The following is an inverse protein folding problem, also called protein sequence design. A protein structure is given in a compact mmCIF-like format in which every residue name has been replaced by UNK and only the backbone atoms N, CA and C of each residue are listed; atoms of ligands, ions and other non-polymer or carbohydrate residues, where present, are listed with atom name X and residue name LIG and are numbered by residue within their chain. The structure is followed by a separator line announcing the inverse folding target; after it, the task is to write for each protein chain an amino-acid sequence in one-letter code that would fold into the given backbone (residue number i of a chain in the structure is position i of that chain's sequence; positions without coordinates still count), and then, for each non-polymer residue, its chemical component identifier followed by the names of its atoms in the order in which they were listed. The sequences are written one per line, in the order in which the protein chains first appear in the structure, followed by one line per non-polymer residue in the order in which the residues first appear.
data_IF_499094282067
#
_entry.id   IF_499094282067
#
_cell.length_a   1.000
_cell.length_b   1.000
_cell.length_c   1.000
_cell.angle_alpha   90.00
_cell.angle_beta   90.00
_cell.angle_gamma   90.00
#
_symmetry.space_group_name_H-M   'P 1'
#
loop_
_entity.id
_entity.type
_entity.pdbx_description
1 polymer ?
#
# COMPACT_ATOMS: atom_id res chain seq x y z
N UNK A 1 27.54 -20.32 15.34
CA UNK A 1 26.55 -20.00 14.20
C UNK A 1 25.81 -19.33 14.46
N UNK A 2 24.85 -18.78 15.49
CA UNK A 2 23.49 -18.16 16.13
C UNK A 2 23.93 -16.60 15.36
N UNK A 3 25.13 -16.33 15.20
CA UNK A 3 25.78 -14.81 14.63
C UNK A 3 25.18 -14.38 13.13
N UNK A 4 25.66 -15.70 12.38
CA UNK A 4 25.39 -15.55 10.85
C UNK A 4 23.57 -15.86 10.89
N UNK A 5 22.52 -16.70 11.70
CA UNK A 5 21.24 -16.67 11.22
C UNK A 5 20.77 -14.98 11.50
N UNK A 6 21.06 -14.76 12.20
CA UNK A 6 20.41 -13.35 12.62
C UNK A 6 20.87 -12.02 11.42
N UNK A 7 21.75 -11.78 10.67
CA UNK A 7 21.97 -11.14 9.35
C UNK A 7 21.01 -11.81 8.65
N UNK A 8 21.41 -12.72 7.99
CA UNK A 8 20.46 -13.37 7.25
C UNK A 8 18.86 -12.91 7.26
N UNK A 9 18.01 -13.47 8.60
CA UNK A 9 17.23 -12.87 9.03
C UNK A 9 16.56 -10.89 8.63
N UNK A 10 17.78 -10.50 8.74
CA UNK A 10 17.96 -9.11 8.99
C UNK A 10 17.76 -8.58 7.33
N UNK A 11 18.53 -9.84 6.22
CA UNK A 11 18.80 -9.37 5.13
C UNK A 11 17.46 -10.20 4.11
N UNK A 12 16.87 -10.53 4.41
CA UNK A 12 15.33 -11.13 3.95
C UNK A 12 14.26 -10.66 4.34
N UNK A 13 14.43 -9.70 5.85
CA UNK A 13 13.63 -8.50 6.01
C UNK A 13 13.15 -7.23 5.43
N UNK A 14 15.02 -6.81 5.33
CA UNK A 14 15.45 -5.79 4.39
C UNK A 14 14.76 -5.89 2.57
N UNK A 15 15.42 -7.21 2.46
CA UNK A 15 14.94 -7.55 0.97
C UNK A 15 13.39 -7.97 0.67
N UNK A 16 12.32 -8.56 1.70
CA UNK A 16 11.50 -8.49 1.68
C UNK A 16 10.27 -7.08 1.55
N UNK A 17 11.01 -6.15 2.35
CA UNK A 17 10.41 -4.92 2.79
C UNK A 17 10.56 -3.71 1.30
N UNK A 18 12.28 -4.11 0.61
CA UNK A 18 12.21 -3.18 -0.24
C UNK A 18 12.17 -3.82 -1.61
N UNK A 19 12.16 -5.24 -1.98
CA UNK A 19 12.18 -5.81 -3.56
C UNK A 19 13.47 -5.90 -3.64
N UNK A 20 14.10 -5.30 -4.11
CA UNK A 20 15.66 -5.26 -4.05
C UNK A 20 16.28 -4.28 -3.41
N UNK A 21 17.43 -4.51 -2.79
CA UNK A 21 18.73 -3.79 -2.04
C UNK A 21 19.99 -4.09 -2.62
N UNK A 22 20.40 -2.74 -2.68
CA UNK A 22 21.71 -2.78 -2.78
C UNK A 22 23.03 -3.52 -1.72
N UNK A 23 23.82 -3.56 -2.11
CA UNK A 23 25.23 -4.12 -0.74
C UNK A 23 25.47 -2.98 0.08
N UNK A 24 25.14 -1.67 -0.90
CA UNK A 24 25.70 -0.61 -0.01
C UNK A 24 24.77 -0.17 0.76
N UNK A 25 23.53 -0.41 0.74
CA UNK A 25 22.04 -0.34 1.73
C UNK A 25 22.03 -1.21 2.67
N UNK A 26 22.07 -2.35 2.16
CA UNK A 26 22.71 -3.28 3.34
C UNK A 26 23.45 -3.12 3.94
N UNK A 27 24.71 -3.09 4.10
CA UNK A 27 26.17 -2.78 4.87
C UNK A 27 25.50 -1.39 6.01
N UNK A 28 25.25 -0.57 5.61
CA UNK A 28 24.28 0.51 6.23
C UNK A 28 23.40 0.42 7.21
N UNK A 29 22.18 -0.69 6.66
CA UNK A 29 21.38 -1.15 7.29
C UNK A 29 21.84 -2.27 8.70
N UNK A 30 22.86 -2.89 8.19
CA UNK A 30 23.04 -3.96 9.54
C UNK A 30 24.65 -3.70 10.03
N UNK A 31 25.04 -1.99 9.57
CA UNK A 31 26.13 -2.08 10.54
C UNK A 31 27.54 -2.89 10.25
N UNK A 32 27.65 -2.94 8.65
CA UNK A 32 28.85 -4.08 8.65
C UNK A 32 29.17 -3.17 7.16
N UNK A 33 30.43 -3.98 6.96
CA UNK A 33 31.29 -4.03 5.53
C UNK A 33 30.34 -3.87 4.22
N UNK A 34 30.33 -3.62 2.98
CA UNK A 34 30.11 -4.41 1.84
C UNK A 34 30.56 -5.98 1.92
N UNK A 35 31.79 -6.03 2.16
CA UNK A 35 32.50 -7.53 2.26
C UNK A 35 31.54 -8.76 3.04
N UNK A 36 31.55 -7.99 4.20
CA UNK A 36 30.34 -8.62 5.66
C UNK A 36 29.09 -9.33 5.06
N UNK A 37 28.58 -8.40 4.11
CA UNK A 37 27.19 -8.40 3.22
C UNK A 37 27.53 -9.45 2.52
N UNK A 38 27.60 -9.30 1.12
CA UNK A 38 28.51 -10.03 0.59
C UNK A 38 28.77 -11.76 0.95
N UNK A 39 29.52 -11.84 2.14
CA UNK A 39 29.74 -13.24 2.57
C UNK A 39 28.04 -13.68 3.42
N UNK A 40 27.51 -13.15 3.71
CA UNK A 40 26.42 -13.54 4.12
C UNK A 40 25.72 -13.68 3.09
N UNK A 41 25.09 -12.82 2.23
CA UNK A 41 24.40 -13.07 1.13
C UNK A 41 24.79 -14.23 -0.17
N UNK A 42 26.04 -14.92 0.53
CA UNK A 42 26.61 -15.85 -0.97
C UNK A 42 25.67 -17.23 -0.17
N UNK A 43 25.84 -17.66 0.75
CA UNK A 43 25.27 -19.16 0.96
C UNK A 43 23.25 -18.55 0.78
N UNK A 44 23.32 -18.08 1.01
CA UNK A 44 21.25 -17.17 1.02
C UNK A 44 21.03 -17.10 -0.89
N UNK A 45 22.49 -17.29 -1.69
CA UNK A 45 21.90 -17.12 -2.79
C UNK A 45 22.49 -18.74 -3.91
N UNK A 46 23.27 -19.35 -2.99
CA UNK A 46 23.18 -21.01 -3.16
C UNK A 46 22.05 -21.49 -2.26
N UNK A 47 21.71 -21.46 -1.62
CA UNK A 47 20.23 -21.63 -1.30
C UNK A 47 19.02 -21.57 -2.00
N UNK A 48 18.83 -20.51 -2.75
CA UNK A 48 18.15 -19.94 -3.46
C UNK A 48 16.97 -19.13 -3.24
N UNK A 49 17.49 -18.51 -1.43
CA UNK A 49 16.56 -17.66 -1.14
C UNK A 49 16.74 -16.18 -1.43
N UNK A 50 17.67 -15.93 -2.31
CA UNK A 50 17.79 -14.34 -2.15
C UNK A 50 18.55 -14.58 -4.45
N UNK A 51 18.37 -13.57 -4.79
CA UNK A 51 19.13 -13.67 -6.09
C UNK A 51 19.92 -12.16 -6.35
N UNK A 52 21.21 -12.37 -6.83
CA UNK A 52 22.01 -11.07 -7.31
C UNK A 52 21.84 -10.42 -8.29
N UNK A 53 21.09 -9.18 -8.47
CA UNK A 53 21.01 -8.42 -9.80
C UNK A 53 21.46 -6.93 -10.07
N UNK A 54 23.28 -7.13 -10.80
CA UNK A 54 23.61 -6.33 -10.92
C UNK A 54 24.18 -5.23 -9.87
N UNK A 55 25.01 -5.94 -8.74
CA UNK A 55 25.09 -5.31 -7.32
C UNK A 55 23.85 -5.21 -6.33
N UNK A 56 22.85 -5.78 -6.47
CA UNK A 56 21.84 -5.45 -5.34
C UNK A 56 21.57 -6.79 -5.16
N UNK A 57 20.85 -6.86 -4.25
CA UNK A 57 19.94 -8.45 -4.01
C UNK A 57 18.61 -8.61 -3.94
N UNK A 58 18.11 -9.40 -4.43
CA UNK A 58 16.15 -9.37 -4.64
C UNK A 58 16.54 -10.86 -4.15
N UNK A 59 15.09 -10.79 -3.66
CA UNK A 59 14.01 -12.31 -3.29
C UNK A 59 14.16 -13.05 -4.52
N UNK A 60 14.64 -14.17 -4.16
CA UNK A 60 14.28 -15.36 -5.03
C UNK A 60 12.61 -15.64 -4.58
N UNK A 61 11.87 -15.45 -4.78
CA UNK A 61 10.24 -15.38 -4.59
C UNK A 61 10.44 -16.85 -5.74
N UNK A 62 9.85 -17.62 -4.85
CA UNK A 62 9.69 -19.23 -5.15
C UNK A 62 8.15 -18.81 -5.74
N UNK A 63 8.18 -19.51 -7.16
CA UNK A 63 6.81 -19.70 -8.00
C UNK A 63 6.43 -18.45 -8.16
N UNK A 64 6.36 -17.61 -9.43
CA UNK A 64 5.53 -16.31 -9.08
C UNK A 64 3.84 -16.58 -8.43
N UNK A 65 4.62 -15.86 -7.44
CA UNK A 65 3.16 -15.61 -6.30
C UNK A 65 2.87 -14.60 -7.58
N UNK A 66 1.73 -14.49 -8.07
CA UNK A 66 0.91 -14.01 -8.68
C UNK A 66 0.54 -12.69 -7.44
N UNK A 67 1.39 -11.77 -7.05
CA UNK A 67 1.02 -11.01 -5.80
C UNK A 67 1.57 -9.40 -6.69
N UNK A 68 1.19 -8.80 -5.76
CA UNK A 68 2.43 -7.56 -5.83
C UNK A 68 3.61 -7.49 -5.59
N UNK A 69 3.98 -6.44 -6.23
CA UNK A 69 5.54 -6.06 -5.53
C UNK A 69 5.81 -5.56 -3.94
N UNK A 70 6.69 -5.35 -3.25
CA UNK A 70 6.62 -5.44 -2.17
C UNK A 70 5.90 -3.53 -1.55
N UNK A 71 5.44 -3.41 -0.56
CA UNK A 71 4.92 -1.89 -0.73
C UNK A 71 6.05 -1.31 -0.68
N UNK A 72 7.40 -0.94 -0.88
CA UNK A 72 8.33 0.20 -0.44
C UNK A 72 8.33 0.45 -1.73
N UNK A 73 8.84 -0.99 -2.71
CA UNK A 73 8.65 -0.74 -4.12
C UNK A 73 7.68 0.07 -5.08
N UNK A 74 6.32 -0.58 -4.66
CA UNK A 74 5.66 -0.23 -4.95
C UNK A 74 5.54 1.46 -4.62
N UNK A 75 5.61 2.13 -3.51
CA UNK A 75 6.08 3.27 -3.12
C UNK A 75 7.08 4.38 -4.42
N UNK A 76 8.31 3.50 -4.94
CA UNK A 76 8.56 4.34 -5.71
C UNK A 76 8.19 4.44 -7.07
N UNK A 77 7.04 3.31 -7.44
CA UNK A 77 6.65 3.44 -9.05
C UNK A 77 5.63 4.30 -9.24
N UNK A 78 5.32 4.59 -10.40
CA UNK A 78 4.69 5.79 -10.70
C UNK A 78 4.58 7.06 -9.72
N UNK A 79 5.22 7.30 -8.81
CA UNK A 79 5.35 8.12 -7.48
C UNK A 79 4.82 9.59 -7.95
N UNK A 80 5.31 10.41 -9.37
CA UNK A 80 4.52 11.66 -9.90
C UNK A 80 2.51 11.46 -9.81
N UNK A 81 2.32 10.52 -10.62
CA UNK A 81 1.27 10.10 -10.67
C UNK A 81 0.43 9.78 -9.32
N UNK A 82 0.84 8.90 -8.39
CA UNK A 82 0.31 8.90 -6.90
C UNK A 82 0.75 10.25 -5.97
N UNK A 83 1.43 11.32 -6.16
CA UNK A 83 1.20 12.45 -5.78
C UNK A 83 0.68 13.36 -5.80
N UNK A 84 0.14 13.50 -7.56
CA UNK A 84 -0.79 14.30 -8.34
C UNK A 84 -2.01 13.82 -7.63
N UNK A 85 -2.42 12.02 -7.52
CA UNK A 85 -3.92 11.77 -7.23
C UNK A 85 -3.83 12.00 -5.29
N UNK A 86 -3.22 11.82 -4.57
CA UNK A 86 -2.96 12.26 -3.16
C UNK A 86 -3.24 13.80 -2.91
N UNK A 87 -2.59 14.29 -3.72
CA UNK A 87 -2.96 16.36 -3.37
C UNK A 87 -4.49 16.22 -3.90
N UNK A 88 -5.03 15.68 -5.13
CA UNK A 88 -6.56 15.51 -5.38
C UNK A 88 -7.40 14.92 -4.40
N UNK A 89 -7.13 13.75 -3.59
CA UNK A 89 -7.83 13.11 -2.39
C UNK A 89 -7.80 14.19 -1.45
N UNK A 90 -6.84 14.49 -1.08
CA UNK A 90 -6.52 15.54 -0.01
C UNK A 90 -7.64 16.92 0.03
N UNK A 91 -7.74 17.48 -1.26
CA UNK A 91 -8.60 18.44 -1.51
C UNK A 91 -9.91 18.26 -1.11
N UNK A 92 -10.39 17.18 -1.25
CA UNK A 92 -12.04 16.21 -1.07
C UNK A 92 -11.88 16.59 0.62
N UNK A 93 -11.08 16.25 1.30
CA UNK A 93 -10.91 16.43 2.92
C UNK A 93 -10.88 17.29 3.70
N UNK A 94 -11.33 17.52 4.72
CA UNK A 94 -11.42 18.97 5.65
C UNK A 94 -10.74 19.13 6.98
N UNK A 95 -10.44 19.62 7.89
CA UNK A 95 -9.89 19.48 9.15
C UNK A 95 -10.91 18.62 9.91
N UNK A 96 -10.84 18.14 10.99
CA UNK A 96 -12.07 17.27 11.77
C UNK A 96 -12.98 15.90 10.97
N UNK A 97 -12.16 15.56 9.76
CA UNK A 97 -13.26 14.77 9.40
C UNK A 97 -12.92 13.48 9.74
N UNK A 98 -13.52 12.24 9.34
CA UNK A 98 -13.31 11.26 9.75
C UNK A 98 -12.84 10.33 8.87
N UNK A 99 -11.96 9.72 8.14
CA UNK A 99 -11.55 8.65 7.48
C UNK A 99 -11.17 7.32 7.79
N UNK A 100 -11.69 6.74 6.84
CA UNK A 100 -10.82 5.42 6.34
C UNK A 100 -9.68 4.80 5.51
N UNK A 101 -8.27 4.75 5.49
CA UNK A 101 -7.63 4.30 4.71
C UNK A 101 -7.07 2.91 4.63
N UNK A 102 -7.36 2.49 3.27
CA UNK A 102 -7.35 1.31 2.91
C UNK A 102 -5.44 1.15 2.79
N UNK A 103 -4.82 -0.39 3.10
CA UNK A 103 -3.63 -0.23 2.59
C UNK A 103 -3.33 -0.35 1.14
N UNK A 104 -2.00 0.28 0.84
CA UNK A 104 -1.32 0.78 -0.26
C UNK A 104 -0.85 1.66 -0.79
N UNK A 105 0.14 1.37 -1.78
CA UNK A 105 1.36 2.68 -2.43
C UNK A 105 0.70 4.19 -2.69
N UNK A 106 -0.57 4.13 -3.84
CA UNK A 106 -1.26 5.04 -3.19
C UNK A 106 -1.84 5.92 -1.95
N UNK A 107 -2.61 5.29 -1.54
CA UNK A 107 -3.36 5.45 -0.47
C UNK A 107 -2.13 5.60 0.83
N UNK A 108 -1.27 5.12 1.09
CA UNK A 108 0.15 5.74 1.51
C UNK A 108 0.59 7.63 1.56
N UNK A 109 0.39 7.49 -0.23
CA UNK A 109 0.75 8.77 -0.70
C UNK A 109 -0.17 10.08 0.21
N UNK A 110 -1.68 9.23 -0.47
CA UNK A 110 -2.83 9.96 0.63
C UNK A 110 -2.55 10.32 1.84
N UNK A 111 -1.71 9.35 2.65
CA UNK A 111 -1.63 9.82 4.39
C UNK A 111 -0.36 10.81 4.20
N UNK A 112 0.48 11.04 3.14
CA UNK A 112 1.29 11.73 3.36
C UNK A 112 0.78 13.35 2.72
N UNK A 113 0.04 13.26 1.74
CA UNK A 113 -0.48 14.57 1.53
C UNK A 113 -1.65 15.18 2.55
N UNK A 114 -1.90 14.44 3.31
CA UNK A 114 -2.86 14.49 4.49
C UNK A 114 -2.20 15.26 5.74
N UNK A 115 -0.97 15.41 5.69
CA UNK A 115 0.03 15.78 6.78
C UNK A 115 -0.35 17.26 6.70
N UNK A 116 -0.96 17.94 6.14
CA UNK A 116 -1.41 19.43 6.50
C UNK A 116 -2.96 19.40 7.22
N UNK A 117 -3.94 18.64 7.03
CA UNK A 117 -4.67 18.25 8.07
C UNK A 117 -4.48 18.35 9.01
N UNK A 118 -5.71 18.97 10.00
CA UNK A 118 -5.56 18.56 11.42
C UNK A 118 -6.96 18.05 12.51
N UNK A 119 -6.85 18.07 12.97
CA UNK A 119 -8.28 17.14 13.89
C UNK A 119 -8.73 15.85 13.18
N UNK A 120 -8.17 15.60 12.48
CA UNK A 120 -8.68 13.95 11.52
C UNK A 120 -8.57 12.93 12.59
N UNK A 121 -10.05 12.36 12.73
CA UNK A 121 -10.07 11.15 12.96
C UNK A 121 -9.72 9.41 11.57
N UNK A 122 -8.66 9.06 11.64
CA UNK A 122 -8.12 8.06 10.82
C UNK A 122 -8.33 6.51 11.46
N UNK A 123 -9.08 5.85 10.55
CA UNK A 123 -8.88 4.21 10.70
C UNK A 123 -8.28 3.62 9.84
N UNK A 124 -7.69 2.94 10.12
CA UNK A 124 -6.53 2.13 9.00
C UNK A 124 -5.91 0.78 9.42
N UNK A 125 -5.67 -0.14 8.51
CA UNK A 125 -5.10 -1.33 8.81
C UNK A 125 -3.44 -1.32 8.10
N UNK A 126 -3.30 -0.08 7.81
CA UNK A 126 -1.52 0.00 7.63
C UNK A 126 -0.96 0.61 8.52
N UNK A 127 0.13 0.05 8.84
CA UNK A 127 1.21 0.42 9.83
C UNK A 127 1.84 1.86 8.96
N UNK A 128 1.73 1.76 8.30
CA UNK A 128 2.77 2.96 7.41
C UNK A 128 1.55 3.95 7.47
N UNK A 129 0.29 4.15 6.81
CA UNK A 129 -0.47 5.09 6.89
C UNK A 129 -0.84 5.16 8.92
N UNK A 130 -0.97 4.62 9.83
CA UNK A 130 -1.10 4.87 10.97
C UNK A 130 0.07 5.69 11.54
N UNK A 131 1.40 5.21 10.97
CA UNK A 131 2.89 6.15 11.68
C UNK A 131 2.91 7.11 10.94
N UNK A 132 2.27 7.78 10.02
CA UNK A 132 2.33 8.70 9.22
C UNK A 132 1.80 9.87 9.72
N UNK A 133 0.40 9.65 10.20
CA UNK A 133 -0.53 10.48 10.91
C UNK A 133 -0.60 10.68 12.23
N UNK A 134 -0.32 9.70 12.77
CA UNK A 134 -0.95 9.70 14.42
C UNK A 134 0.62 10.60 14.96
N UNK A 135 1.51 10.90 13.97
CA UNK A 135 2.58 12.19 14.52
C UNK A 135 2.59 13.38 14.61
N UNK A 136 1.13 13.74 13.48
CA UNK A 136 0.42 14.91 13.43
C UNK A 136 -0.26 15.61 14.59
N UNK A 137 -0.14 16.37 15.64
CA UNK A 137 -1.06 17.18 16.54
C UNK A 137 -2.56 17.43 16.18
N UNK A 138 -3.57 16.88 17.12
CA UNK A 138 -4.75 16.90 16.78
C UNK A 138 -5.44 15.78 16.20
N UNK A 139 -4.81 14.94 15.70
CA UNK A 139 -5.09 13.70 15.07
C UNK A 139 -5.21 12.61 15.81
N UNK A 140 -6.36 12.08 15.73
CA UNK A 140 -6.82 10.20 16.49
C UNK A 140 -6.78 9.50 15.26
N UNK A 141 -5.49 8.53 15.50
CA UNK A 141 -5.39 7.44 14.25
C UNK A 141 -5.69 6.32 15.39
N UNK A 142 -6.48 5.20 14.78
CA UNK A 142 -6.74 3.84 15.11
C UNK A 142 -6.05 3.18 14.24
N UNK A 143 -5.45 2.14 14.60
CA UNK A 143 -4.65 1.15 13.55
C UNK A 143 -5.50 -0.45 13.89
N UNK A 144 -6.04 -1.07 12.89
CA UNK A 144 -7.04 -1.64 13.00
C UNK A 144 -5.99 -2.79 12.93
N UNK A 145 -6.38 -4.29 13.58
CA UNK A 145 -5.31 -5.21 13.56
C UNK A 145 -4.41 -5.22 14.58
N UNK A 146 -3.77 -6.68 14.83
CA UNK A 146 -2.85 -6.60 16.35
C UNK A 146 -1.64 -7.50 15.17
N UNK A 147 -1.88 -8.26 14.21
CA UNK A 147 -1.22 -9.36 13.63
C UNK A 147 -0.57 -8.02 12.01
N UNK A 148 0.89 -7.66 11.67
CA UNK A 148 1.15 -7.33 10.54
C UNK A 148 2.05 -7.72 9.59
N UNK A 149 1.13 -8.10 7.87
CA UNK A 149 1.86 -8.89 7.48
C UNK A 149 3.13 -8.42 7.07
N UNK A 150 4.04 -9.16 6.20
CA UNK A 150 5.77 -8.64 6.44
C UNK A 150 6.23 -7.91 5.30
N UNK A 151 5.43 -8.44 4.08
CA UNK A 151 5.46 -7.31 3.28
C UNK A 151 4.90 -5.94 2.91
N UNK A 152 3.98 -5.75 3.20
CA UNK A 152 3.43 -4.45 3.50
C UNK A 152 2.89 -3.15 4.65
N UNK A 153 3.67 -4.19 6.01
CA UNK A 153 2.98 -3.76 6.95
C UNK A 153 1.31 -3.77 7.38
N UNK A 154 0.59 -4.39 6.68
CA UNK A 154 -0.80 -4.24 6.61
C UNK A 154 -1.15 -5.13 8.13
N UNK A 155 -2.88 -5.45 8.44
CA UNK A 155 -3.52 -6.36 9.06
C UNK A 155 -4.88 -6.40 8.13
N UNK A 156 -4.90 -8.25 8.67
CA UNK A 156 -6.18 -8.56 7.61
C UNK A 156 -6.55 -9.65 8.83
N UNK A 157 -6.48 -9.72 10.27
CA UNK A 157 -6.79 -10.67 11.01
C UNK A 157 -8.12 -10.06 11.46
N UNK A 158 -8.57 -11.01 12.26
CA UNK A 158 -10.21 -10.81 12.42
C UNK A 158 -10.37 -9.79 13.43
N UNK A 159 -9.49 -9.15 14.59
CA UNK A 159 -9.49 -7.61 14.99
C UNK A 159 -10.09 -6.59 13.93
N UNK A 160 -9.49 -6.52 13.05
CA UNK A 160 -8.69 -5.64 12.01
C UNK A 160 -10.31 -4.97 11.62
N UNK A 161 -11.02 -6.39 11.09
CA UNK A 161 -12.19 -6.55 10.73
C UNK A 161 -13.34 -5.91 11.32
N UNK A 162 -13.10 -6.54 12.99
CA UNK A 162 -14.02 -6.05 13.68
C UNK A 162 -13.92 -4.46 14.45
N UNK A 163 -12.40 -3.91 14.57
CA UNK A 163 -12.77 -2.09 14.27
C UNK A 163 -13.17 -1.91 13.19
N UNK A 164 -12.88 -1.95 12.05
CA UNK A 164 -13.41 -1.35 11.08
C UNK A 164 -14.65 -1.01 10.77
N UNK A 165 -15.89 -2.53 11.25
CA UNK A 165 -17.03 -2.68 11.03
C UNK A 165 -17.60 -2.32 12.33
N UNK A 166 -16.99 -1.60 13.14
CA UNK A 166 -18.07 -1.03 13.96
C UNK A 166 -17.93 0.80 14.19
N UNK A 167 -17.19 1.93 13.08
CA UNK A 167 -16.94 2.69 13.04
C UNK A 167 -17.37 3.13 11.58
N UNK A 168 -18.19 4.39 11.79
CA UNK A 168 -18.65 5.18 10.77
C UNK A 168 -18.09 6.44 10.97
N UNK A 169 -17.83 6.75 9.31
CA UNK A 169 -16.73 7.68 8.60
C UNK A 169 -17.20 8.47 7.42
N UNK A 170 -16.91 9.93 7.54
CA UNK A 170 -17.15 10.60 6.11
C UNK A 170 -16.46 9.63 4.94
N UNK A 171 -15.26 9.44 4.68
CA UNK A 171 -14.52 9.40 3.38
C UNK A 171 -13.65 8.37 4.02
N UNK A 172 -14.18 7.03 2.84
CA UNK A 172 -13.33 5.89 2.68
C UNK A 172 -12.27 6.13 1.75
N UNK A 173 -10.67 5.87 1.83
CA UNK A 173 -9.71 5.78 0.68
C UNK A 173 -9.64 4.94 0.14
N UNK A 174 -9.43 3.87 -0.58
CA UNK A 174 -9.31 3.00 -1.69
C UNK A 174 -8.45 2.56 -2.27
N UNK A 175 -7.91 2.01 -2.85
CA UNK A 175 -6.83 1.38 -3.63
C UNK A 175 -7.31 0.36 -4.42
N UNK A 176 -7.14 0.07 -5.69
CA UNK A 176 -6.73 -1.18 -6.51
C UNK A 176 -5.47 -1.08 -7.40
N UNK A 177 -5.46 -2.80 -7.29
CA UNK A 177 -4.26 -3.47 -8.16
C UNK A 177 -4.73 -3.43 -9.83
N UNK A 178 -5.75 -3.29 -9.95
CA UNK A 178 -6.08 -3.47 -11.28
C UNK A 178 -7.90 -2.68 -11.76
N UNK A 179 -8.01 -2.75 -12.97
CA UNK A 179 -8.93 -1.73 -13.35
C UNK A 179 -9.62 -2.65 -14.20
N UNK A 180 -10.42 -3.71 -14.05
CA UNK A 180 -10.69 -4.52 -15.55
C UNK A 180 -11.54 -3.90 -15.97
N UNK A 181 -11.60 -3.77 -17.19
CA UNK A 181 -13.20 -3.09 -18.12
C UNK A 181 -14.45 -4.48 -17.92
N UNK A 182 -14.19 -5.38 -17.55
CA UNK A 182 -15.94 -6.00 -17.54
C UNK A 182 -16.26 -6.18 -16.13
N UNK A 183 -14.93 -6.36 -15.19
CA UNK A 183 -15.18 -6.82 -13.90
C UNK A 183 -14.81 -5.55 -13.18
N UNK A 184 -14.36 -4.19 -13.29
CA UNK A 184 -14.39 -2.88 -12.94
C UNK A 184 -12.99 -3.40 -11.38
N UNK A 185 -12.68 -2.53 -10.19
CA UNK A 185 -11.77 -2.54 -9.65
C UNK A 185 -11.26 -4.03 -9.20
N UNK A 186 -10.35 -4.27 -8.92
CA UNK A 186 -9.92 -5.81 -9.10
C UNK A 186 -8.53 -5.51 -7.86
N UNK A 187 -7.99 -6.64 -6.55
CA UNK A 187 -7.33 -6.87 -6.15
C UNK A 187 -6.52 -8.27 -6.33
N UNK A 188 -5.60 -8.44 -5.78
CA UNK A 188 -4.86 -9.88 -5.70
C UNK A 188 -5.54 -10.72 -4.83
N UNK A 189 -5.62 -10.05 -3.81
CA UNK A 189 -6.46 -11.52 -2.30
C UNK A 189 -7.01 -11.13 -1.91
N UNK A 190 -7.96 -12.20 -1.64
CA UNK A 190 -9.36 -11.91 -1.36
C UNK A 190 -9.50 -11.18 0.33
N UNK A 191 -8.92 -11.28 1.39
CA UNK A 191 -8.57 -10.48 2.48
C UNK A 191 -8.52 -8.73 2.20
N UNK A 192 -8.01 -8.85 1.24
CA UNK A 192 -7.76 -7.45 0.48
C UNK A 192 -9.50 -6.84 -0.18
N UNK A 193 -9.86 -7.25 -0.72
CA UNK A 193 -10.89 -6.86 -1.12
C UNK A 193 -11.83 -7.42 -0.03
N UNK A 194 -12.43 -8.10 0.68
CA UNK A 194 -12.89 -8.53 1.95
C UNK A 194 -12.70 -7.38 2.44
N UNK A 195 -11.40 -6.67 3.36
CA UNK A 195 -11.29 -5.36 3.55
C UNK A 195 -11.66 -3.82 2.88
N UNK A 196 -11.66 -3.97 1.98
CA UNK A 196 -12.18 -2.53 0.74
C UNK A 196 -13.61 -3.01 0.85
N UNK A 197 -14.25 -3.93 1.03
CA UNK A 197 -15.66 -3.84 1.00
C UNK A 197 -15.91 -2.79 2.27
N UNK A 198 -15.84 -3.84 3.59
CA UNK A 198 -16.00 -3.23 4.82
C UNK A 198 -15.96 -2.21 4.91
N UNK A 199 -14.04 -1.24 4.45
CA UNK A 199 -14.38 0.05 4.66
C UNK A 199 -15.36 0.27 4.12
N UNK A 200 -15.76 0.24 2.96
CA UNK A 200 -15.99 0.85 1.57
C UNK A 200 -17.72 1.03 2.17
N UNK A 201 -18.23 0.03 3.03
CA UNK A 201 -20.14 -0.17 3.96
C UNK A 201 -19.69 0.83 4.79
N UNK A 202 -18.69 1.47 5.66
CA UNK A 202 -18.79 2.40 7.09
C UNK A 202 -18.64 3.57 6.47
N UNK A 203 -18.28 4.19 5.37
CA UNK A 203 -18.34 5.74 4.88
C UNK A 203 -19.39 5.93 3.64
N UNK A 204 -19.48 7.88 4.18
CA UNK A 204 -20.78 8.08 3.07
C UNK A 204 -20.03 8.56 2.09
N UNK A 205 -19.09 8.47 1.53
CA UNK A 205 -18.25 8.48 0.41
C UNK A 205 -16.87 7.48 0.35
N UNK A 206 -16.90 6.86 -1.40
CA UNK A 206 -15.96 5.81 -1.29
C UNK A 206 -14.95 6.79 -2.12
N UNK A 207 -13.58 6.94 -2.59
CA UNK A 207 -13.01 7.38 -2.98
C UNK A 207 -12.03 6.09 -3.41
N UNK A 208 -12.04 5.99 -4.48
CA UNK A 208 -10.99 5.07 -5.11
C UNK A 208 -9.64 5.50 -5.80
N UNK A 209 -8.64 5.79 -5.49
CA UNK A 209 -7.57 6.01 -5.89
C UNK A 209 -6.57 5.40 -6.52
N UNK A 210 -6.36 5.60 -7.66
CA UNK A 210 -5.62 4.59 -8.74
C UNK A 210 -5.01 5.23 -9.82
N UNK A 211 -3.60 4.93 -9.87
CA UNK A 211 -2.99 5.63 -11.21
C UNK A 211 -3.28 4.63 -12.37
N UNK A 212 -3.25 5.87 -13.75
CA UNK A 212 -3.87 5.24 -15.12
C UNK A 212 -2.89 4.20 -15.72
N UNK A 213 -2.35 3.45 -14.65
CA UNK A 213 -1.83 2.31 -15.79
C UNK A 213 -2.22 1.26 -15.09
N UNK A 214 -3.17 1.38 -14.10
CA UNK A 214 -3.93 0.27 -13.50
C UNK A 214 -5.02 0.11 -14.34
N UNK A 215 -5.47 0.51 -15.10
CA UNK A 215 -6.52 0.45 -16.37
C UNK A 215 -6.36 -0.39 -17.45
N UNK A 216 -7.43 -1.19 -17.40
CA UNK A 216 -7.41 -2.51 -18.69
C UNK A 216 -6.14 -3.61 -18.26
N UNK A 217 -5.96 -3.39 -16.96
CA UNK A 217 -5.44 -4.52 -16.31
C UNK A 217 -6.89 -5.42 -15.79
N UNK A 218 -6.23 -6.77 -15.39
CA UNK A 218 -7.05 -7.79 -13.98
C UNK A 218 -6.33 -8.03 -13.53
N UNK A 219 -7.03 -8.74 -12.10
CA UNK A 219 -6.28 -9.30 -11.10
C UNK A 219 -6.87 -10.24 -10.11
N UNK A 220 -6.80 -11.31 -9.18
CA UNK A 220 -7.99 -12.10 -9.21
C UNK A 220 -8.82 -12.29 -8.73
N UNK A 221 -9.20 -10.78 -7.41
CA UNK A 221 -10.26 -10.83 -6.94
C UNK A 221 -11.16 -9.43 -7.10
N UNK A 222 -12.20 -9.45 -7.89
CA UNK A 222 -13.06 -8.07 -8.07
C UNK A 222 -13.85 -7.59 -6.48
N UNK A 223 -13.28 -6.13 -6.41
CA UNK A 223 -13.59 -5.30 -5.42
C UNK A 223 -14.90 -5.38 -5.53
N UNK A 224 -16.35 -4.78 -4.66
CA UNK A 224 -17.08 -4.21 -4.75
C UNK A 224 -17.79 -3.53 -5.85
N UNK A 225 -18.65 -3.44 -6.41
CA UNK A 225 -19.05 -2.38 -7.75
C UNK A 225 -19.40 -1.29 -7.56
N UNK A 226 -18.39 -0.35 -7.91
CA UNK A 226 -18.57 1.30 -8.33
C UNK A 226 -19.91 1.31 -7.70
N UNK A 227 -20.36 2.54 -7.39
CA UNK A 227 -22.10 2.80 -6.87
C UNK A 227 -22.12 4.57 -6.91
N UNK A 228 -23.02 5.05 -7.43
CA UNK A 228 -23.59 6.45 -7.72
C UNK A 228 -22.63 7.26 -6.63
N UNK A 229 -22.01 8.57 -6.92
CA UNK A 229 -21.68 9.03 -5.56
C UNK A 229 -20.53 8.77 -5.32
N UNK A 230 -19.93 7.54 -5.74
CA UNK A 230 -18.37 7.15 -5.96
C UNK A 230 -17.69 8.15 -6.70
N UNK A 231 -16.36 8.37 -6.27
CA UNK A 231 -15.02 8.54 -6.71
C UNK A 231 -13.96 8.26 -7.43
N UNK A 232 -13.47 8.34 -8.88
CA UNK A 232 -12.19 7.61 -8.98
C UNK A 232 -11.57 8.19 -9.23
N UNK A 233 -10.04 8.82 -8.78
CA UNK A 233 -9.13 9.68 -8.43
C UNK A 233 -7.82 9.18 -9.65
N UNK A 234 -7.99 9.97 -10.41
CA UNK A 234 -6.27 9.05 -11.16
C UNK A 234 -5.75 10.24 -11.98
N UNK A 235 -4.32 9.94 -12.05
CA UNK A 235 -3.53 11.09 -12.90
C UNK A 235 -3.71 11.71 -13.98
N UNK A 236 -4.24 10.88 -15.20
CA UNK A 236 -4.59 11.45 -16.27
C UNK A 236 -5.73 10.63 -16.79
N UNK A 237 -6.57 11.69 -17.96
CA UNK A 237 -7.63 10.84 -18.27
C UNK A 237 -7.24 9.36 -19.10
N UNK A 238 -8.61 8.31 -18.59
CA UNK A 238 -8.00 7.49 -18.66
C UNK A 238 -9.66 6.96 -19.85
N UNK A 239 -9.90 6.25 -20.83
CA UNK A 239 -10.77 5.78 -21.65
C UNK A 239 -11.12 4.31 -21.14
N UNK A 240 -12.02 4.56 -19.92
CA UNK A 240 -12.25 3.26 -19.53
C UNK A 240 -14.18 3.67 -18.85
N UNK A 241 -14.67 2.89 -18.92
CA UNK A 241 -16.07 3.03 -17.98
C UNK A 241 -16.01 3.00 -16.84
N UNK A 242 -15.89 3.98 -16.07
CA UNK A 242 -16.43 3.95 -14.70
C UNK A 242 -17.60 4.61 -13.95
N UNK A 243 -18.49 4.00 -14.62
CA UNK A 243 -19.91 3.83 -14.35
C UNK A 243 -20.81 3.26 -13.51
N UNK A 244 -21.68 3.56 -12.29
CA UNK A 244 -22.09 5.16 -12.23
C UNK A 244 -20.92 6.13 -11.05
N UNK A 245 -19.83 5.54 -10.75
CA UNK A 245 -18.84 6.51 -10.54
C UNK A 245 -18.23 7.86 -10.96
N UNK A 246 -17.96 8.63 -10.50
CA UNK A 246 -17.50 10.05 -11.39
C UNK A 246 -15.87 9.99 -11.78
N UNK A 247 -15.09 9.75 -12.28
CA UNK A 247 -14.13 9.96 -12.85
C UNK A 247 -13.56 11.09 -12.68
N UNK A 248 -12.37 11.66 -11.85
CA UNK A 248 -11.95 12.53 -11.51
C UNK A 248 -10.13 12.87 -11.42
N UNK A 249 -9.67 13.70 -12.80
CA UNK A 249 -8.58 13.55 -13.06
C UNK A 249 -7.74 14.90 -12.23
N UNK A 250 -6.93 14.05 -11.68
CA UNK A 250 -5.42 15.20 -11.12
C UNK A 250 -4.86 15.67 -11.81
N UNK A 251 -5.07 17.31 -11.59
CA UNK A 251 -4.10 17.92 -12.39
C UNK A 251 -2.47 17.81 -12.16
N UNK A 252 -1.86 17.47 -12.67
CA UNK A 252 0.07 17.32 -12.38
C UNK A 252 -0.01 18.88 -11.64
N UNK A 253 1.33 18.78 -11.16
CA UNK A 253 1.48 20.26 -10.73
C UNK A 253 2.20 20.87 -11.82
#
# INVERSE_FOLDING_TARGET
MEFVGRYEQDVMNAVGLRGTVSVRELAALLDVSDQTVRRIVRPMVERGEVRKVHGAITAVTGAPTVGEAPFLSRMSEQRDAKVAIASKVAELVHDGDSLVLDTGSTTGYVAQALRGHRGLTVVTNSSFIATTLATIPGNRVLMAGVELRTHDGASFDHFAFEVVRRMKVRVAVLSASAIDPSRGPMVHEHAEAEMSAAMGEIADVRVLAVDATKFGRSALVALPPLRAGDLVVTDRRVRANVRPARLVVASGP
#
